data_IF_533228883045
#
_entry.id   IF_533228883045
#
_cell.length_a   1.000
_cell.length_b   1.000
_cell.length_c   1.000
_cell.angle_alpha   90.00
_cell.angle_beta   90.00
_cell.angle_gamma   90.00
#
_symmetry.space_group_name_H-M   'P 1'
#
loop_
_entity.id
_entity.type
_entity.pdbx_description
1 polymer ?
#
# COMPACT_ATOMS: atom_id res chain seq x y z
N UNK A 1 14.24 1.66 9.83
CA UNK A 1 13.60 2.92 9.70
C UNK A 1 14.50 3.98 10.24
N UNK A 2 13.58 5.39 9.76
CA UNK A 2 13.93 6.56 10.23
C UNK A 2 13.88 7.96 9.04
N UNK A 3 12.85 7.21 8.19
CA UNK A 3 12.27 8.55 7.19
C UNK A 3 10.63 8.81 7.62
N UNK A 4 10.72 10.56 7.53
CA UNK A 4 9.39 10.86 8.01
C UNK A 4 8.51 11.83 6.52
N UNK A 5 7.42 11.83 6.39
CA UNK A 5 6.34 11.92 5.84
C UNK A 5 5.32 12.25 5.92
N UNK A 6 4.33 12.85 5.18
CA UNK A 6 2.87 13.53 5.15
C UNK A 6 2.32 12.70 3.97
N UNK A 7 0.47 12.53 3.80
CA UNK A 7 0.19 11.47 3.21
C UNK A 7 -0.06 12.45 1.65
N UNK A 8 0.10 13.11 1.65
CA UNK A 8 0.19 13.84 0.37
C UNK A 8 1.65 13.30 -0.68
N UNK A 9 2.66 13.48 -0.11
CA UNK A 9 3.73 13.10 -0.91
C UNK A 9 4.08 12.10 -0.74
N UNK A 10 3.67 11.21 0.01
CA UNK A 10 3.97 9.76 -0.27
C UNK A 10 2.57 9.07 -1.25
N UNK A 11 1.18 10.04 -1.24
CA UNK A 11 0.27 9.19 -2.34
C UNK A 11 0.58 9.83 -3.65
N UNK A 12 2.03 10.89 -3.96
CA UNK A 12 2.68 11.63 -4.99
C UNK A 12 3.60 9.89 -5.46
N UNK A 13 4.55 9.73 -4.56
CA UNK A 13 5.26 8.55 -4.55
C UNK A 13 4.69 7.17 -4.87
N UNK A 14 3.76 7.13 -4.04
CA UNK A 14 3.01 6.03 -4.72
C UNK A 14 2.06 6.18 -6.32
N UNK A 15 2.06 7.55 -6.23
CA UNK A 15 1.18 7.31 -7.68
C UNK A 15 2.80 6.70 -8.95
N UNK A 16 3.98 7.76 -8.42
CA UNK A 16 4.96 7.81 -9.15
C UNK A 16 5.21 5.96 -10.01
N UNK A 17 4.76 4.75 -8.63
CA UNK A 17 4.84 3.85 -8.81
C UNK A 17 4.05 3.09 -9.79
N UNK A 18 2.36 3.70 -9.39
CA UNK A 18 1.28 3.42 -10.17
C UNK A 18 1.66 3.65 -11.55
N UNK A 19 1.76 4.93 -11.93
CA UNK A 19 2.47 5.11 -13.64
C UNK A 19 3.45 4.44 -14.56
N UNK A 20 3.99 3.39 -13.39
CA UNK A 20 5.09 2.61 -14.10
C UNK A 20 6.61 3.45 -13.94
N UNK A 21 6.68 4.37 -12.61
CA UNK A 21 8.24 4.86 -12.19
C UNK A 21 8.04 6.28 -12.67
N UNK A 22 6.79 7.06 -13.28
CA UNK A 22 7.07 8.39 -13.75
C UNK A 22 6.05 9.46 -13.06
N UNK A 23 6.57 10.50 -12.76
CA UNK A 23 5.01 11.34 -12.00
C UNK A 23 5.48 12.90 -12.38
N UNK A 24 4.60 13.94 -12.81
CA UNK A 24 5.11 15.15 -12.72
C UNK A 24 5.89 15.15 -14.72
N UNK A 25 5.74 14.25 -15.30
CA UNK A 25 6.33 14.25 -16.64
C UNK A 25 8.06 13.88 -16.66
N UNK A 26 8.13 13.63 -15.22
CA UNK A 26 9.53 12.78 -14.77
C UNK A 26 9.51 11.76 -14.87
N UNK A 27 10.30 10.95 -15.17
CA UNK A 27 10.76 9.39 -14.93
C UNK A 27 11.95 9.28 -14.22
N UNK A 28 11.33 8.24 -12.78
CA UNK A 28 12.54 8.20 -11.98
C UNK A 28 13.27 7.03 -12.18
N UNK A 29 11.88 5.84 -11.85
CA UNK A 29 12.30 4.51 -12.17
C UNK A 29 12.04 4.33 -13.32
N UNK A 30 12.71 2.68 -13.77
CA UNK A 30 12.17 2.72 -15.34
C UNK A 30 10.89 1.56 -15.35
N UNK A 31 9.86 1.39 -16.06
CA UNK A 31 9.11 0.75 -15.92
C UNK A 31 9.25 -0.69 -15.57
N UNK A 32 10.12 -1.30 -16.08
CA UNK A 32 10.38 -3.21 -15.97
C UNK A 32 10.99 -2.83 -14.81
N UNK A 33 11.76 -1.97 -14.33
CA UNK A 33 12.08 -2.06 -12.32
C UNK A 33 10.93 -1.52 -11.35
N UNK A 34 10.12 -1.03 -12.40
CA UNK A 34 8.61 -1.34 -10.98
C UNK A 34 8.27 -2.47 -11.00
N UNK A 35 8.06 -3.17 -12.08
CA UNK A 35 7.16 -4.47 -12.70
C UNK A 35 8.02 -5.74 -11.78
N UNK A 36 9.35 -5.40 -11.62
CA UNK A 36 10.41 -6.33 -11.02
C UNK A 36 10.31 -6.14 -9.76
N UNK A 37 9.77 -5.10 -9.30
CA UNK A 37 9.97 -4.90 -7.54
C UNK A 37 8.59 -5.55 -7.14
N UNK A 38 7.48 -4.94 -7.69
CA UNK A 38 5.76 -4.89 -7.36
C UNK A 38 5.48 -6.82 -7.40
N UNK A 39 6.01 -7.35 -8.55
CA UNK A 39 6.23 -9.08 -8.49
C UNK A 39 6.21 -9.68 -7.28
N UNK A 40 5.54 -10.50 -7.26
CA UNK A 40 5.77 -11.89 -6.56
C UNK A 40 7.47 -12.25 -6.50
N UNK A 41 8.02 -12.14 -5.68
CA UNK A 41 9.27 -12.65 -5.69
C UNK A 41 9.59 -14.74 -5.50
N UNK A 42 8.59 -15.10 -5.02
CA UNK A 42 8.61 -16.67 -4.39
C UNK A 42 7.07 -17.14 -4.87
N UNK A 43 7.01 -18.57 -5.27
CA UNK A 43 5.73 -18.89 -5.47
C UNK A 43 5.05 -19.09 -4.02
N UNK A 44 3.44 -18.81 -4.00
CA UNK A 44 2.67 -18.85 -2.83
C UNK A 44 3.48 -17.48 -1.77
N UNK A 45 4.59 -16.80 -2.29
CA UNK A 45 4.58 -15.70 -1.37
C UNK A 45 3.98 -14.51 -0.94
N UNK A 46 4.43 -13.64 -0.44
CA UNK A 46 3.77 -12.33 0.16
C UNK A 46 4.42 -11.42 -0.09
N UNK A 47 5.29 -11.51 -0.81
CA UNK A 47 6.67 -10.25 -0.87
C UNK A 47 7.05 -10.01 -2.32
N UNK A 48 6.92 -8.49 -2.49
CA UNK A 48 7.72 -8.17 -3.85
C UNK A 48 9.11 -7.88 -3.10
N UNK A 49 10.10 -7.67 -4.16
CA UNK A 49 11.40 -6.79 -3.51
C UNK A 49 11.05 -5.27 -2.93
N UNK A 50 10.85 -5.51 -1.93
CA UNK A 50 10.57 -4.40 -0.85
C UNK A 50 8.85 -4.08 -0.45
N UNK A 51 8.51 -5.14 -0.90
CA UNK A 51 6.44 -4.27 -1.17
C UNK A 51 6.28 -5.94 -0.19
N UNK A 52 4.94 -5.52 0.50
CA UNK A 52 4.25 -6.62 1.01
C UNK A 52 3.19 -6.56 -0.34
N UNK A 53 2.82 -7.86 -0.13
CA UNK A 53 1.66 -8.80 -1.14
C UNK A 53 0.62 -8.92 -0.53
N UNK A 54 -0.46 -8.86 -1.29
CA UNK A 54 -1.53 -9.90 -0.39
C UNK A 54 -1.68 -11.34 -0.96
N UNK A 55 -1.95 -12.33 -0.35
CA UNK A 55 -1.36 -13.79 -0.52
C UNK A 55 -2.94 -14.43 -1.37
N UNK A 56 -3.79 -13.88 -1.42
CA UNK A 56 -5.05 -14.09 -2.14
C UNK A 56 -6.27 -13.09 -2.44
N UNK A 57 -6.47 -12.62 -3.55
CA UNK A 57 -7.21 -11.68 -3.63
C UNK A 57 -8.69 -11.82 -3.18
N UNK A 58 -9.24 -10.77 -2.48
CA UNK A 58 -10.96 -11.31 -1.94
C UNK A 58 -11.86 -10.50 -2.74
N UNK A 59 -13.05 -11.03 -3.11
CA UNK A 59 -14.19 -10.54 -3.87
C UNK A 59 -14.28 -9.06 -3.32
N UNK A 60 -14.12 -7.86 -3.88
CA UNK A 60 -14.38 -6.25 -3.41
C UNK A 60 -13.74 -6.04 -3.07
N UNK A 61 -12.17 -6.51 -2.88
CA UNK A 61 -10.55 -6.09 -2.53
C UNK A 61 -9.87 -5.72 -3.17
N UNK A 62 -8.69 -5.84 -2.32
CA UNK A 62 -7.39 -5.73 -3.24
C UNK A 62 -7.46 -6.93 -4.49
N UNK A 63 -6.65 -6.43 -5.34
CA UNK A 63 -6.07 -7.44 -6.49
C UNK A 63 -5.27 -8.07 -6.44
N UNK A 64 -5.05 -9.41 -7.19
CA UNK A 64 -3.71 -10.06 -6.87
C UNK A 64 -2.17 -9.16 -7.22
N UNK A 65 -2.54 -8.45 -8.10
CA UNK A 65 -1.01 -7.47 -8.30
C UNK A 65 -1.01 -6.27 -7.22
N UNK A 66 -2.24 -5.84 -6.28
CA UNK A 66 -1.53 -4.82 -5.05
C UNK A 66 -0.62 -5.01 -4.50
N UNK A 67 0.36 -4.38 -4.30
CA UNK A 67 1.08 -3.81 -3.30
C UNK A 67 1.56 -2.61 -2.28
N UNK A 68 2.29 -2.79 -0.94
CA UNK A 68 2.42 -1.84 -0.50
C UNK A 68 3.14 -1.97 0.64
N UNK A 69 3.15 -1.40 1.63
CA UNK A 69 4.03 -1.47 3.13
C UNK A 69 3.24 -1.16 4.62
N UNK A 70 3.22 -1.84 5.45
CA UNK A 70 3.06 -2.09 6.55
C UNK A 70 3.83 -1.11 7.68
N UNK A 71 3.57 0.14 8.15
CA UNK A 71 4.73 0.12 9.40
C UNK A 71 4.67 0.01 10.50
N UNK A 72 5.75 -0.19 11.70
CA UNK A 72 5.30 -0.40 13.03
C UNK A 72 4.31 0.38 13.61
N UNK A 73 4.33 1.98 13.59
CA UNK A 73 3.16 2.81 14.20
C UNK A 73 1.62 2.64 13.56
N UNK A 74 1.67 2.06 12.93
CA UNK A 74 0.36 1.71 12.27
C UNK A 74 -0.10 2.21 11.21
N UNK A 75 1.07 2.88 10.40
CA UNK A 75 1.00 3.02 9.11
C UNK A 75 1.03 2.42 7.63
N UNK A 76 0.53 2.94 7.19
CA UNK A 76 0.09 1.96 5.39
C UNK A 76 0.79 2.95 4.44
N UNK A 77 1.39 2.35 3.12
CA UNK A 77 1.17 3.06 1.47
C UNK A 77 0.18 1.55 1.27
N UNK A 78 -0.44 2.22 0.21
CA UNK A 78 -0.78 0.90 -0.54
C UNK A 78 -1.36 1.07 -2.03
N UNK A 79 -0.85 0.51 -2.97
CA UNK A 79 -1.06 0.77 -4.07
C UNK A 79 -2.06 -0.89 -4.98
N UNK A 80 -2.63 -0.28 -5.68
CA UNK A 80 -3.71 -1.51 -6.59
C UNK A 80 -3.72 -0.75 -7.87
N UNK A 81 -2.93 -1.32 -9.02
CA UNK A 81 -2.56 -1.32 -10.59
C UNK A 81 -4.47 -1.44 -11.18
N UNK A 82 -4.90 -2.87 -10.90
CA UNK A 82 -6.24 -3.20 -11.54
C UNK A 82 -7.62 -2.55 -11.07
N UNK A 83 -7.33 -2.03 -9.90
CA UNK A 83 -8.09 -0.77 -8.91
C UNK A 83 -8.15 0.57 -9.04
N UNK A 84 -6.99 0.95 -10.00
CA UNK A 84 -6.57 2.19 -10.19
C UNK A 84 -6.39 3.04 -8.63
N UNK A 85 -6.01 2.41 -7.51
CA UNK A 85 -6.42 2.68 -6.30
C UNK A 85 -4.88 2.96 -5.54
N UNK A 86 -4.90 4.38 -5.44
CA UNK A 86 -3.61 4.69 -4.38
C UNK A 86 -4.23 4.84 -2.80
N UNK A 87 -3.92 4.61 -1.77
CA UNK A 87 -4.20 4.99 -0.28
C UNK A 87 -3.03 4.78 0.68
N UNK A 88 -3.15 6.22 1.44
CA UNK A 88 -2.43 6.30 2.34
C UNK A 88 -2.78 6.31 3.91
N UNK A 89 -2.36 5.70 5.15
CA UNK A 89 -3.27 5.83 6.01
C UNK A 89 -2.02 5.63 7.13
N UNK A 90 -2.15 7.55 7.76
CA UNK A 90 -0.89 7.55 8.79
C UNK A 90 -1.26 7.76 10.14
N UNK A 91 -1.22 6.83 10.63
CA UNK A 91 -1.77 6.56 12.57
C UNK A 91 -0.88 6.36 13.23
N UNK A 92 -0.86 6.87 14.41
CA UNK A 92 0.02 6.33 15.69
C UNK A 92 -0.58 4.97 16.51
N UNK A 93 -0.35 4.51 16.13
CA UNK A 93 -1.25 3.25 17.18
C UNK A 93 -0.05 2.94 18.63
N UNK A 94 1.26 3.49 18.13
CA UNK A 94 1.47 3.15 19.52
C UNK A 94 1.80 4.88 20.92
N UNK A 95 0.63 5.53 20.86
CA UNK A 95 0.18 6.35 21.47
C UNK A 95 -1.56 5.76 22.32
N UNK A 96 -0.94 5.59 23.87
CA UNK A 96 -0.44 6.16 24.43
C UNK A 96 0.75 5.31 24.82
N UNK A 97 0.88 3.80 24.50
CA UNK A 97 1.56 2.91 24.66
C UNK A 97 1.41 2.12 23.22
N UNK A 98 3.12 0.89 23.56
CA UNK A 98 3.33 -0.18 22.71
C UNK A 98 2.76 -0.83 22.79
N UNK A 99 1.79 -1.34 23.85
CA UNK A 99 0.59 -2.32 24.14
C UNK A 99 -0.40 -1.90 23.72
N UNK A 100 -1.11 -0.90 22.66
CA UNK A 100 -2.04 -0.23 22.36
C UNK A 100 -2.64 -1.24 21.10
N UNK A 101 -3.50 -1.77 21.03
CA UNK A 101 -4.19 -2.98 20.33
C UNK A 101 -5.61 -2.38 19.01
N UNK A 102 -5.76 -1.11 19.62
CA UNK A 102 -7.20 -0.94 19.69
C UNK A 102 -7.40 -0.95 17.88
N UNK A 103 -5.96 -0.21 17.05
CA UNK A 103 -6.08 -0.21 15.46
C UNK A 103 -5.82 -1.54 15.23
N UNK A 104 -6.12 -2.79 15.38
CA UNK A 104 -5.93 -4.28 15.20
C UNK A 104 -7.32 -4.50 15.63
N UNK A 105 -7.52 -4.61 16.89
CA UNK A 105 -8.93 -5.34 17.50
C UNK A 105 -10.45 -4.77 17.01
N UNK A 106 -10.17 -3.12 16.81
CA UNK A 106 -11.14 -2.91 15.54
C UNK A 106 -11.29 -3.23 14.38
N UNK A 107 -10.04 -3.24 13.74
CA UNK A 107 -9.94 -3.90 12.43
C UNK A 107 -10.25 -2.93 11.42
N UNK A 108 -9.22 -1.41 11.56
CA UNK A 108 -9.76 -0.24 11.32
C UNK A 108 -8.64 -0.39 9.61
N UNK A 109 -7.76 -0.58 9.81
CA UNK A 109 -7.15 -0.50 8.49
C UNK A 109 -7.93 -1.20 6.93
N UNK A 110 -8.45 -2.51 7.58
CA UNK A 110 -9.25 -3.40 6.91
C UNK A 110 -10.83 -2.82 6.49
N UNK A 111 -11.25 -2.47 7.51
CA UNK A 111 -12.16 -1.78 7.55
C UNK A 111 -12.48 -0.23 6.63
N UNK A 112 -11.17 0.90 6.60
CA UNK A 112 -10.58 2.08 5.92
C UNK A 112 -10.80 1.40 4.40
N UNK A 113 -10.14 0.39 4.23
CA UNK A 113 -9.30 -0.13 3.03
C UNK A 113 -10.91 -1.45 2.37
N UNK A 114 -11.61 -1.14 3.02
CA UNK A 114 -13.00 -1.85 2.21
C UNK A 114 -13.89 -1.15 1.92
N UNK A 115 -14.49 0.34 2.69
CA UNK A 115 -14.78 1.38 2.16
C UNK A 115 -14.52 1.80 1.30
N UNK A 116 -12.90 1.94 1.02
CA UNK A 116 -12.38 1.92 -0.22
C UNK A 116 -13.04 1.65 -1.59
N UNK A 117 -13.00 0.32 -1.69
CA UNK A 117 -13.14 -0.59 -3.09
C UNK A 117 -14.04 -0.51 -3.11
N UNK A 118 -14.99 -0.52 -1.57
CA UNK A 118 -16.99 -0.15 -1.90
C UNK A 118 -17.03 0.80 -2.96
N UNK A 119 -16.38 2.16 -2.83
CA UNK A 119 -16.85 2.96 -3.02
C UNK A 119 -16.20 3.63 -4.58
N UNK A 120 -15.51 2.49 -5.11
CA UNK A 120 -15.08 2.64 -6.64
C UNK A 120 -16.26 2.00 -7.52
N UNK A 121 -16.73 3.15 -8.36
CA UNK A 121 -18.45 2.84 -9.22
C UNK A 121 -17.30 1.71 -10.32
N UNK A 122 -18.06 0.64 -10.66
CA UNK A 122 -17.15 0.10 -11.62
C UNK A 122 -17.85 0.40 -13.30
#
# INVERSE_FOLDING_TARGET
AGLFSNAEDLAKLMQMYMNGGSYGGVTFVKPETVSEFTKTQYSGGRRGAGFDKIPSPVKNGPSANSYGHFGFTGTMVWNDPDSQLVFVILTNRINPSVDNKKLQSQKVRENIRQKLYDSIVK
#
